data_IF_174542946374
#
_entry.id   IF_174542946374
#
_cell.length_a   1.000
_cell.length_b   1.000
_cell.length_c   1.000
_cell.angle_alpha   90.00
_cell.angle_beta   90.00
_cell.angle_gamma   90.00
#
_symmetry.space_group_name_H-M   'P 1'
#
loop_
_entity.id
_entity.type
_entity.pdbx_description
1 polymer ?
#
# COMPACT_ATOMS: atom_id res chain seq x y z
N UNK A 1 -43.08 1.32 -25.78
CA UNK A 1 -42.06 2.70 -25.81
C UNK A 1 -41.29 3.05 -24.67
N UNK A 2 -39.94 2.14 -24.31
CA UNK A 2 -39.05 2.39 -23.61
C UNK A 2 -38.65 3.39 -23.89
N UNK A 3 -38.31 4.45 -22.75
CA UNK A 3 -37.85 5.83 -22.78
C UNK A 3 -36.23 5.26 -22.01
N UNK A 4 -35.53 4.69 -23.28
CA UNK A 4 -33.95 5.04 -22.46
C UNK A 4 -33.79 6.67 -21.97
N UNK A 5 -33.14 6.03 -20.48
CA UNK A 5 -32.76 7.02 -19.41
C UNK A 5 -31.20 7.51 -20.94
N UNK A 6 -30.86 8.66 -20.82
CA UNK A 6 -29.75 9.24 -21.71
C UNK A 6 -28.61 8.49 -20.50
N UNK A 7 -27.85 7.93 -21.08
CA UNK A 7 -26.32 7.79 -19.60
C UNK A 7 -25.72 9.19 -19.69
N UNK A 8 -25.72 9.72 -18.59
CA UNK A 8 -25.17 10.84 -18.35
C UNK A 8 -23.95 10.58 -18.07
N UNK A 9 -22.97 11.10 -18.73
CA UNK A 9 -21.43 10.75 -18.83
C UNK A 9 -21.32 11.57 -17.55
N UNK A 10 -21.01 10.88 -16.92
CA UNK A 10 -20.27 12.14 -15.42
C UNK A 10 -19.13 12.15 -15.79
N UNK A 11 -18.88 14.23 -16.00
CA UNK A 11 -17.07 14.00 -16.17
C UNK A 11 -16.50 13.72 -15.65
N UNK A 12 -15.18 14.10 -16.05
CA UNK A 12 -14.02 13.68 -14.92
C UNK A 12 -13.92 13.89 -13.40
N UNK A 13 -13.58 13.10 -12.07
CA UNK A 13 -13.88 13.39 -10.67
C UNK A 13 -13.05 14.20 -10.32
N UNK A 14 -13.52 15.70 -9.72
CA UNK A 14 -12.52 16.06 -8.91
C UNK A 14 -12.31 16.22 -7.69
N UNK A 15 -11.24 16.36 -7.12
CA UNK A 15 -10.59 16.06 -5.78
C UNK A 15 -9.61 15.54 -5.44
N UNK A 16 -9.09 15.62 -4.34
CA UNK A 16 -8.04 14.98 -3.48
C UNK A 16 -7.79 14.07 -3.08
N UNK A 17 -6.91 12.97 -3.75
CA UNK A 17 -5.91 11.52 -3.86
C UNK A 17 -5.18 11.63 -2.74
N UNK A 18 -5.30 11.29 -1.74
CA UNK A 18 -3.69 11.27 -0.94
C UNK A 18 -3.30 9.40 -1.47
N UNK A 19 -2.32 9.34 -1.55
CA UNK A 19 -1.50 7.91 -1.85
C UNK A 19 0.02 7.29 -0.76
N UNK A 20 -0.35 6.38 -0.14
CA UNK A 20 0.12 6.42 0.90
C UNK A 20 1.02 4.73 0.66
N UNK A 21 2.12 4.54 0.27
CA UNK A 21 2.76 3.55 0.04
C UNK A 21 3.93 3.04 0.57
N UNK A 22 3.55 2.20 0.99
CA UNK A 22 4.86 1.65 2.49
C UNK A 22 5.28 0.06 1.98
N UNK A 23 6.85 0.00 2.44
CA UNK A 23 7.12 -1.42 2.20
C UNK A 23 6.49 -2.50 3.47
N UNK A 24 6.19 -3.86 3.26
CA UNK A 24 5.78 -4.93 4.03
C UNK A 24 7.56 -4.81 4.62
N UNK A 25 6.61 -5.14 6.13
CA UNK A 25 7.42 -5.08 7.67
C UNK A 25 8.68 -6.53 7.52
N UNK A 26 9.43 -6.13 8.67
CA UNK A 26 10.97 -7.18 8.54
C UNK A 26 10.17 -8.83 7.97
N UNK A 27 11.21 -9.25 7.71
CA UNK A 27 11.57 -11.09 7.16
C UNK A 27 12.06 -11.40 8.19
N UNK A 28 11.80 -13.04 8.60
CA UNK A 28 12.80 -13.65 8.93
C UNK A 28 14.48 -13.93 7.96
N UNK A 29 15.28 -14.18 8.94
CA UNK A 29 16.56 -14.37 7.50
C UNK A 29 16.73 -15.63 6.64
N UNK A 30 15.65 -16.44 6.58
CA UNK A 30 15.13 -17.26 5.62
C UNK A 30 14.03 -16.79 4.89
N UNK A 31 13.72 -15.74 5.21
CA UNK A 31 12.69 -14.88 4.28
C UNK A 31 11.41 -15.33 4.46
N UNK A 32 10.71 -16.98 4.40
CA UNK A 32 9.28 -18.02 3.99
C UNK A 32 8.22 -17.15 3.37
N UNK A 33 8.71 -16.38 2.68
CA UNK A 33 7.41 -15.16 1.83
C UNK A 33 6.77 -14.28 3.23
N UNK A 34 6.96 -14.65 4.46
CA UNK A 34 6.03 -14.14 5.50
C UNK A 34 6.75 -12.92 6.77
N UNK A 35 6.18 -12.44 7.54
CA UNK A 35 6.98 -11.59 8.10
C UNK A 35 7.49 -12.48 9.41
N UNK A 36 8.53 -11.25 10.76
CA UNK A 36 9.01 -11.75 11.41
C UNK A 36 8.12 -11.26 12.72
N UNK A 37 8.16 -11.50 13.78
CA UNK A 37 7.79 -10.99 15.28
C UNK A 37 7.82 -9.39 15.30
N UNK A 38 8.84 -9.20 14.81
CA UNK A 38 9.01 -7.62 14.64
C UNK A 38 8.20 -6.72 13.30
N UNK A 39 8.13 -7.65 12.22
CA UNK A 39 7.57 -7.10 11.04
C UNK A 39 5.72 -7.39 11.67
N UNK A 40 5.24 -8.35 12.43
CA UNK A 40 4.02 -8.10 12.85
C UNK A 40 3.86 -7.13 14.03
N UNK A 41 4.37 -7.34 15.00
CA UNK A 41 4.62 -5.89 15.73
C UNK A 41 4.30 -4.37 15.12
N UNK A 42 5.08 -4.42 13.89
CA UNK A 42 5.06 -3.17 12.73
C UNK A 42 3.78 -3.17 12.89
N UNK A 43 3.33 -4.49 11.84
CA UNK A 43 1.76 -4.38 11.36
C UNK A 43 0.76 -4.18 12.30
N UNK A 44 0.86 -4.34 13.25
CA UNK A 44 -0.52 -3.94 14.26
C UNK A 44 -0.43 -2.45 14.83
N UNK A 45 0.81 -1.93 14.93
CA UNK A 45 0.98 -0.58 15.16
C UNK A 45 0.48 0.27 14.07
N UNK A 46 0.85 0.10 12.86
CA UNK A 46 0.54 0.63 11.47
C UNK A 46 -1.03 1.22 11.46
N UNK A 47 -2.15 0.06 12.22
CA UNK A 47 -3.30 -0.12 12.24
C UNK A 47 -3.77 1.39 12.89
N UNK A 48 -2.55 1.64 14.12
CA UNK A 48 -3.08 2.96 14.58
C UNK A 48 -2.03 4.11 13.84
N UNK A 49 -1.19 4.02 13.27
CA UNK A 49 -0.13 5.11 13.20
C UNK A 49 -0.41 5.82 11.56
N UNK A 50 -1.03 5.06 11.00
CA UNK A 50 -1.40 4.82 9.27
C UNK A 50 -2.66 6.64 9.64
N UNK A 51 -3.68 6.01 10.56
CA UNK A 51 -5.14 7.02 10.39
C UNK A 51 -4.59 7.95 11.01
N UNK A 52 -3.72 8.17 11.96
CA UNK A 52 -3.06 9.50 12.95
C UNK A 52 -2.55 10.21 11.83
N UNK A 53 -1.29 9.71 11.22
CA UNK A 53 -1.06 10.75 10.32
C UNK A 53 -1.69 10.93 8.53
N UNK A 54 -2.51 10.45 8.67
CA UNK A 54 -2.89 10.84 7.14
C UNK A 54 -4.84 10.41 6.81
N UNK A 55 -5.07 10.26 7.76
CA UNK A 55 -6.51 9.72 8.13
C UNK A 55 -6.68 8.48 8.15
N UNK A 56 -8.26 8.54 8.24
CA UNK A 56 -8.88 7.28 7.67
C UNK A 56 -9.32 6.82 6.25
N UNK A 57 -8.41 5.37 5.83
CA UNK A 57 -8.28 4.74 4.01
C UNK A 57 -9.54 4.17 3.93
N UNK A 58 -9.80 5.27 2.25
CA UNK A 58 -10.88 4.59 1.75
C UNK A 58 -10.39 3.29 1.24
N UNK A 59 -9.94 2.84 0.86
CA UNK A 59 -9.17 1.57 0.37
C UNK A 59 -7.83 1.15 0.61
N UNK A 60 -7.59 0.23 0.46
CA UNK A 60 -6.58 -1.14 0.94
C UNK A 60 -5.70 -1.72 0.27
N UNK A 61 -4.91 -1.70 -0.50
CA UNK A 61 -4.26 -2.77 -1.36
C UNK A 61 -2.65 -3.07 -1.06
N UNK A 62 -2.81 -4.39 -1.53
CA UNK A 62 -1.91 -5.15 -1.29
C UNK A 62 -1.24 -5.84 -2.33
N UNK A 63 0.10 -6.38 -2.64
CA UNK A 63 0.36 -7.42 -3.89
C UNK A 63 -0.34 -8.72 -3.49
N UNK A 64 -0.60 -9.60 -4.75
CA UNK A 64 -1.48 -10.70 -4.68
C UNK A 64 -0.53 -11.84 -4.17
N UNK A 65 -0.62 -12.65 -3.23
CA UNK A 65 0.06 -13.80 -2.52
C UNK A 65 0.57 -14.74 -3.29
N UNK A 66 -0.54 -14.95 -4.61
CA UNK A 66 -0.53 -16.19 -5.03
C UNK A 66 1.13 -16.36 -5.84
N UNK A 67 1.84 -15.15 -6.41
CA UNK A 67 3.51 -15.38 -6.38
C UNK A 67 4.24 -16.00 -5.77
N UNK A 68 5.55 -17.10 -6.13
CA UNK A 68 5.95 -16.97 -5.03
C UNK A 68 7.06 -16.30 -4.97
N UNK A 69 8.38 -16.09 -4.06
CA UNK A 69 9.02 -15.42 -4.21
C UNK A 69 10.19 -16.99 -3.50
N UNK A 70 11.29 -16.65 -4.18
CA UNK A 70 12.36 -17.61 -3.98
C UNK A 70 13.50 -17.25 -2.71
N UNK A 71 13.35 -17.54 -1.72
CA UNK A 71 14.48 -17.15 -0.59
C UNK A 71 15.05 -18.13 0.32
N UNK A 72 15.53 -17.69 1.24
CA UNK A 72 16.75 -19.04 2.63
C UNK A 72 17.83 -19.41 1.47
N UNK A 73 18.20 -20.61 1.98
CA UNK A 73 19.01 -21.87 1.50
C UNK A 73 17.98 -22.96 0.61
N UNK A 74 19.29 -22.81 -0.56
CA UNK A 74 18.81 -24.03 -1.85
C UNK A 74 17.75 -23.29 -2.38
N UNK A 75 16.99 -21.67 -2.68
CA UNK A 75 16.46 -20.97 -3.11
C UNK A 75 14.60 -21.86 -3.07
N UNK A 76 14.40 -22.39 -1.58
CA UNK A 76 13.09 -21.99 -1.56
C UNK A 76 11.82 -21.58 -2.33
N UNK A 77 10.55 -21.90 -2.66
CA UNK A 77 9.89 -20.99 -3.25
C UNK A 77 8.89 -20.97 -2.19
N UNK A 78 8.51 -19.93 -2.23
CA UNK A 78 7.58 -19.65 -0.76
C UNK A 78 6.23 -18.55 -1.43
N UNK A 79 4.72 -18.60 -0.91
CA UNK A 79 3.73 -17.86 -1.26
C UNK A 79 4.51 -16.47 -0.97
N UNK A 80 4.14 -15.05 -1.19
CA UNK A 80 4.72 -14.01 -1.04
C UNK A 80 3.68 -13.38 0.00
N UNK A 81 3.27 -13.73 0.95
CA UNK A 81 2.30 -13.21 1.91
C UNK A 81 2.41 -12.05 2.77
N UNK A 82 3.88 -11.33 2.75
CA UNK A 82 4.14 -10.09 3.67
C UNK A 82 3.47 -9.07 3.34
N UNK A 83 2.89 -8.38 2.33
CA UNK A 83 2.64 -7.05 1.87
C UNK A 83 0.98 -7.31 3.03
N UNK A 84 0.13 -8.71 2.22
CA UNK A 84 -1.00 -8.89 2.78
C UNK A 84 -0.59 -8.88 4.70
N UNK A 85 -0.07 -9.00 5.31
CA UNK A 85 0.41 -9.30 6.31
C UNK A 85 0.42 -8.26 7.27
N UNK A 86 1.30 -7.11 6.44
CA UNK A 86 1.52 -6.03 6.86
C UNK A 86 0.25 -4.92 6.94
N UNK A 87 -0.07 -4.99 6.16
CA UNK A 87 -1.66 -4.18 5.71
C UNK A 87 -2.62 -4.51 6.73
N UNK A 88 -2.77 -5.93 6.32
CA UNK A 88 -4.12 -7.06 7.00
C UNK A 88 -4.71 -6.12 8.06
N UNK A 89 -3.72 -6.04 9.43
CA UNK A 89 -4.37 -5.28 10.46
C UNK A 89 -5.40 -3.98 10.57
N UNK A 90 -4.34 -2.82 9.58
CA UNK A 90 -5.34 -2.10 9.48
C UNK A 90 -6.45 -1.85 8.55
N UNK A 91 -6.52 -3.31 7.57
CA UNK A 91 -7.41 -3.37 6.92
C UNK A 91 -8.86 -3.73 7.77
N UNK A 92 -8.51 -4.83 8.68
CA UNK A 92 -9.54 -5.09 9.71
C UNK A 92 -10.19 -3.93 10.54
N UNK A 93 -8.87 -2.97 11.03
CA UNK A 93 -9.16 -1.98 12.46
C UNK A 93 -10.43 -0.92 11.61
N UNK A 94 -10.30 -0.77 10.17
CA UNK A 94 -10.74 0.53 9.68
C UNK A 94 -12.27 -0.63 8.68
N UNK A 95 -12.42 -2.04 8.95
CA UNK A 95 -13.39 -2.35 8.04
C UNK A 95 -13.60 -2.49 6.87
N UNK A 96 -12.49 -2.49 6.25
CA UNK A 96 -12.29 -2.36 4.33
C UNK A 96 -11.65 -3.90 3.99
N UNK A 97 -12.05 -4.26 2.81
CA UNK A 97 -11.41 -4.95 2.15
C UNK A 97 -9.97 -5.05 1.50
N UNK A 98 -9.00 -5.82 2.21
CA UNK A 98 -8.03 -5.74 0.92
C UNK A 98 -7.59 -5.83 -0.58
N UNK A 99 -7.63 -5.48 -1.26
CA UNK A 99 -7.38 -5.49 -2.91
C UNK A 99 -6.04 -6.19 -3.50
N UNK A 100 -5.89 -7.44 -3.62
CA UNK A 100 -4.83 -8.01 -4.05
C UNK A 100 -4.87 -8.70 -5.32
N UNK A 101 -5.81 -7.87 -5.85
CA UNK A 101 -6.09 -8.16 -7.51
C UNK A 101 -4.11 -8.09 -8.31
N UNK A 102 -3.46 -7.11 -8.70
CA UNK A 102 -2.59 -7.39 -8.35
C UNK A 102 -0.84 -7.96 -8.22
N UNK A 103 0.15 -8.77 -8.97
CA UNK A 103 0.91 -9.50 -8.64
C UNK A 103 2.08 -8.28 -8.14
N UNK A 104 2.82 -8.41 -7.44
CA UNK A 104 3.88 -7.52 -6.97
C UNK A 104 4.82 -6.97 -8.15
N UNK A 105 5.27 -7.36 -9.38
CA UNK A 105 5.23 -6.83 -10.44
C UNK A 105 4.74 -6.47 -11.24
N UNK A 106 3.29 -6.33 -11.69
CA UNK A 106 1.94 -6.06 -11.71
C UNK A 106 2.28 -4.08 -11.65
N UNK A 107 3.48 -3.24 -11.66
CA UNK A 107 3.21 -2.15 -11.35
C UNK A 107 2.33 -0.96 -12.23
N UNK A 108 2.71 -1.43 -13.75
CA UNK A 108 1.66 -0.66 -14.60
C UNK A 108 0.39 -0.87 -14.53
N UNK A 109 -0.17 -1.51 -14.05
CA UNK A 109 -1.49 -2.17 -14.21
C UNK A 109 -2.29 -1.68 -12.36
N UNK A 110 -1.14 -1.66 -11.44
CA UNK A 110 -1.97 -0.78 -10.31
C UNK A 110 -1.61 0.27 -10.35
N UNK A 111 -0.77 1.16 -10.94
CA UNK A 111 -0.28 2.33 -11.59
C UNK A 111 -1.58 3.10 -11.93
N UNK A 112 -2.28 2.26 -13.18
CA UNK A 112 -3.76 2.71 -13.95
C UNK A 112 -4.77 2.72 -13.32
N UNK A 113 -4.85 1.63 -12.56
CA UNK A 113 -5.98 1.32 -11.29
C UNK A 113 -5.71 2.60 -10.61
N UNK A 114 -4.51 2.99 -9.32
CA UNK A 114 -4.89 3.70 -8.97
C UNK A 114 -5.41 5.57 -9.48
N UNK A 115 -5.18 5.86 -10.62
CA UNK A 115 -5.60 7.24 -11.02
C UNK A 115 -6.34 7.07 -11.63
N UNK A 116 -7.64 6.24 -11.60
CA UNK A 116 -9.00 5.93 -12.02
C UNK A 116 -9.83 6.73 -11.20
N UNK A 117 -10.91 7.80 -11.71
CA UNK A 117 -11.86 8.38 -11.40
C UNK A 117 -12.24 8.13 -10.24
N UNK A 118 -12.66 6.71 -9.77
CA UNK A 118 -13.48 6.80 -8.21
C UNK A 118 -12.57 6.88 -7.18
N UNK A 119 -11.50 6.63 -7.82
CA UNK A 119 -10.16 7.18 -6.57
C UNK A 119 -10.07 8.59 -6.02
N UNK A 120 -10.05 9.84 -6.92
CA UNK A 120 -10.06 11.27 -6.87
C UNK A 120 -10.51 12.12 -5.89
N UNK A 121 -10.91 11.13 -4.84
CA UNK A 121 -11.41 12.00 -3.66
C UNK A 121 -11.09 10.84 -2.60
N UNK A 122 -10.02 10.62 -2.82
CA UNK A 122 -10.13 9.32 -1.27
C UNK A 122 -8.51 9.31 -0.74
N UNK A 123 -7.95 8.44 0.16
CA UNK A 123 -7.02 8.21 0.89
C UNK A 123 -6.87 6.47 0.62
N UNK A 124 -5.63 5.92 0.12
CA UNK A 124 -5.11 4.54 -0.42
C UNK A 124 -4.27 4.48 0.57
N UNK A 125 -4.08 3.19 1.35
CA UNK A 125 -2.76 2.60 1.84
C UNK A 125 -2.76 1.63 0.83
N UNK A 126 -1.20 1.18 0.51
CA UNK A 126 -0.83 0.42 -0.29
C UNK A 126 0.32 -0.24 0.51
N UNK A 127 0.86 -1.46 0.70
CA UNK A 127 1.70 -2.03 1.05
C UNK A 127 2.29 -3.10 -0.11
N UNK A 128 3.44 -2.85 0.03
CA UNK A 128 4.06 -3.29 -1.25
C UNK A 128 5.67 -4.10 -1.33
N UNK A 129 6.03 -4.44 -2.08
CA UNK A 129 8.06 -4.50 -1.67
C UNK A 129 8.58 -4.02 -2.53
N UNK A 130 9.47 -3.41 -1.54
CA UNK A 130 10.86 -1.90 -1.73
C UNK A 130 11.80 -2.34 -3.36
N UNK A 131 11.31 -3.64 -3.89
CA UNK A 131 11.88 -4.02 -4.94
C UNK A 131 11.34 -3.14 -6.38
N UNK A 132 9.69 -2.93 -6.08
CA UNK A 132 8.50 -2.89 -7.03
C UNK A 132 8.14 -1.22 -6.69
N UNK A 133 8.66 -0.57 -5.09
CA UNK A 133 7.78 0.37 -5.02
C UNK A 133 8.13 1.62 -5.93
N UNK A 134 9.58 2.10 -5.96
CA UNK A 134 9.96 2.66 -6.71
C UNK A 134 9.57 3.31 -8.22
N UNK A 135 9.10 1.91 -9.10
CA UNK A 135 8.83 1.61 -10.18
C UNK A 135 7.19 2.18 -9.83
N UNK A 136 6.55 1.57 -9.03
CA UNK A 136 4.83 1.88 -8.90
C UNK A 136 5.20 3.02 -8.97
N UNK A 137 6.00 4.17 -7.93
CA UNK A 137 5.43 5.69 -6.99
C UNK A 137 5.42 6.34 -8.17
N UNK A 138 6.39 5.95 -9.66
CA UNK A 138 6.96 6.82 -10.09
C UNK A 138 6.04 6.47 -11.64
N UNK A 139 5.34 5.66 -12.00
CA UNK A 139 4.09 5.57 -12.71
C UNK A 139 3.12 6.16 -12.51
N UNK A 140 2.86 5.99 -11.22
CA UNK A 140 1.30 6.40 -11.00
C UNK A 140 1.50 8.01 -10.89
N UNK A 141 2.80 8.66 -10.48
CA UNK A 141 3.21 10.15 -10.59
C UNK A 141 3.17 10.52 -12.39
N UNK A 142 3.21 9.64 -13.14
CA UNK A 142 3.60 9.83 -14.41
C UNK A 142 2.28 9.76 -15.21
N UNK A 143 1.15 8.74 -14.68
CA UNK A 143 -0.17 8.33 -15.29
C UNK A 143 -0.95 9.95 -14.57
N UNK A 144 -0.54 10.25 -13.57
CA UNK A 144 -1.35 11.14 -12.75
C UNK A 144 -1.25 13.17 -13.79
N UNK A 145 -0.02 13.13 -14.05
CA UNK A 145 0.14 14.15 -14.33
C UNK A 145 0.29 14.22 -16.17
N UNK A 146 0.32 13.49 -16.16
CA UNK A 146 -0.10 12.87 -18.27
C UNK A 146 1.70 13.23 -18.80
N UNK A 147 2.89 12.54 -17.68
CA UNK A 147 4.06 13.16 -18.35
C UNK A 147 4.82 12.20 -17.94
N UNK A 148 6.21 11.87 -18.18
CA UNK A 148 7.05 11.25 -17.84
C UNK A 148 7.66 11.51 -16.10
N UNK A 149 7.48 11.55 -15.14
CA UNK A 149 7.89 11.76 -14.07
C UNK A 149 8.68 10.52 -12.81
N UNK A 150 9.99 11.54 -12.42
CA UNK A 150 10.35 9.87 -11.39
C UNK A 150 11.29 10.98 -10.10
N UNK A 151 10.58 10.33 -9.35
CA UNK A 151 10.15 11.17 -7.53
C UNK A 151 10.72 9.96 -6.57
N UNK A 152 10.74 8.25 -6.92
CA UNK A 152 10.85 7.63 -5.66
C UNK A 152 12.44 6.99 -6.98
N UNK A 153 13.63 6.95 -5.87
CA UNK A 153 14.78 6.18 -6.31
C UNK A 153 14.87 4.98 -5.48
N UNK A 154 16.04 4.34 -5.54
CA UNK A 154 16.26 3.12 -5.31
C UNK A 154 15.90 2.83 -3.43
N UNK A 155 14.92 1.73 -3.26
CA UNK A 155 14.53 1.93 -1.90
C UNK A 155 15.73 1.14 -1.24
N UNK A 156 15.99 1.12 -0.02
CA UNK A 156 17.22 0.60 0.32
C UNK A 156 16.43 -0.80 1.53
N UNK A 157 17.03 -2.00 0.65
CA UNK A 157 16.53 -2.87 1.97
C UNK A 157 16.28 -3.33 3.09
N UNK A 158 17.38 -2.49 3.88
CA UNK A 158 16.80 -2.12 5.20
C UNK A 158 16.05 -1.29 6.00
N UNK A 159 15.40 -0.34 4.57
CA UNK A 159 14.74 0.57 5.40
C UNK A 159 13.08 0.40 4.97
N UNK A 160 12.32 -0.23 6.31
CA UNK A 160 10.94 -0.24 6.66
C UNK A 160 9.89 0.64 7.29
N UNK A 161 10.77 1.85 7.35
CA UNK A 161 10.01 2.87 8.15
C UNK A 161 9.82 3.92 7.42
N UNK A 162 10.16 4.29 6.08
CA UNK A 162 9.97 5.05 5.25
C UNK A 162 8.27 4.77 4.44
N UNK A 163 7.70 6.21 4.33
CA UNK A 163 6.44 6.51 3.87
C UNK A 163 6.47 7.54 2.95
N UNK A 164 6.35 6.52 1.30
CA UNK A 164 6.15 7.70 0.54
C UNK A 164 4.95 8.21 0.48
N UNK A 165 4.23 9.32 -0.06
CA UNK A 165 3.20 10.22 0.34
C UNK A 165 2.97 10.88 -0.84
N UNK A 166 1.90 10.38 -2.41
CA UNK A 166 1.79 11.13 -3.17
C UNK A 166 0.06 11.80 -3.00
N UNK A 167 0.14 13.39 -2.91
CA UNK A 167 -0.83 14.15 -3.06
C UNK A 167 -1.22 14.52 -4.56
N UNK A 168 -2.10 13.85 -5.30
CA UNK A 168 -2.82 14.13 -6.38
C UNK A 168 -3.81 15.31 -5.95
N UNK A 169 -4.13 16.46 -6.57
CA UNK A 169 -4.96 17.48 -6.67
C UNK A 169 -5.46 17.20 -8.05
N UNK A 170 -6.90 16.64 -8.55
CA UNK A 170 -7.08 16.20 -10.04
C UNK A 170 -8.20 17.32 -10.00
N UNK A 171 -8.45 18.08 -11.77
CA UNK A 171 -8.81 18.74 -11.75
C UNK A 171 -8.96 18.86 -13.69
N UNK A 172 -10.55 18.64 -13.96
CA UNK A 172 -10.78 18.44 -15.29
C UNK A 172 -9.88 17.26 -15.93
N UNK A 173 -9.87 15.20 -15.31
CA UNK A 173 -8.84 14.63 -15.70
C UNK A 173 -7.68 15.06 -15.67
N UNK A 174 -6.88 15.41 -14.92
CA UNK A 174 -5.44 15.86 -14.74
C UNK A 174 -4.94 16.57 -13.18
N UNK A 175 -3.99 15.94 -12.43
CA UNK A 175 -3.75 16.13 -11.44
C UNK A 175 -2.19 17.05 -11.55
N UNK A 176 -2.38 17.87 -10.40
CA UNK A 176 -0.89 18.43 -9.66
C UNK A 176 -0.74 17.60 -8.71
N UNK A 177 0.83 17.27 -8.69
CA UNK A 177 1.18 16.48 -7.32
C UNK A 177 2.25 17.00 -6.82
N UNK A 178 1.80 16.30 -5.54
CA UNK A 178 2.78 17.22 -4.14
C UNK A 178 3.52 15.29 -3.84
N UNK A 179 4.58 15.49 -3.70
CA UNK A 179 5.72 13.99 -3.19
C UNK A 179 5.72 14.20 -1.41
N UNK A 180 6.21 13.37 -0.70
CA UNK A 180 6.61 14.13 0.34
C UNK A 180 7.23 12.41 0.97
N UNK A 181 8.26 12.55 1.69
CA UNK A 181 8.67 11.23 2.85
C UNK A 181 8.08 11.27 4.16
N UNK A 182 7.59 10.38 4.82
CA UNK A 182 7.43 10.65 6.14
C UNK A 182 8.38 9.21 7.16
N UNK A 183 8.32 8.87 8.22
CA UNK A 183 8.30 7.79 8.86
C UNK A 183 7.62 7.37 9.90
N UNK A 184 7.24 5.97 9.66
CA UNK A 184 6.24 5.23 10.69
C UNK A 184 6.46 5.55 12.10
N UNK A 185 7.81 5.80 12.37
CA UNK A 185 8.14 6.15 14.02
C UNK A 185 8.35 4.40 14.64
N UNK A 186 8.49 2.90 13.76
CA UNK A 186 8.57 2.42 14.06
C UNK A 186 10.06 1.03 14.25
N UNK A 187 11.03 1.75 14.03
CA UNK A 187 12.33 0.77 13.73
C UNK A 187 12.70 0.36 14.74
N UNK A 188 12.74 0.21 16.20
CA UNK A 188 12.99 0.21 17.59
C UNK A 188 11.69 -0.69 17.81
N UNK A 189 10.86 -1.39 17.11
CA UNK A 189 9.80 -2.09 17.80
C UNK A 189 10.28 -3.30 18.40
N UNK A 190 9.39 -4.06 18.92
CA UNK A 190 9.67 -5.02 19.86
C UNK A 190 9.91 -6.45 18.72
N UNK A 191 11.06 -7.29 19.41
CA UNK A 191 11.17 -8.31 18.37
C UNK A 191 10.41 -9.54 18.92
N UNK A 192 9.89 -9.88 20.03
CA UNK A 192 9.24 -10.64 20.47
C UNK A 192 7.60 -10.88 20.02
N UNK A 193 7.31 -12.28 19.64
CA UNK A 193 6.00 -11.97 19.13
C UNK A 193 4.87 -11.57 19.77
N UNK A 194 3.59 -11.46 19.11
CA UNK A 194 2.72 -10.63 20.65
C UNK A 194 2.31 -11.92 21.14
N UNK A 195 2.45 -11.68 22.40
CA UNK A 195 1.32 -12.84 23.34
C UNK A 195 0.39 -13.07 23.17
N UNK A 196 -0.31 -14.08 22.53
CA UNK A 196 -1.80 -15.07 22.53
C UNK A 196 -2.79 -14.46 23.84
N UNK A 197 -1.96 -14.18 24.63
CA UNK A 197 -2.77 -14.48 26.09
C UNK A 197 -3.08 -13.21 26.72
N UNK A 198 -2.89 -12.00 26.15
CA UNK A 198 -3.07 -10.57 26.02
C UNK A 198 -4.64 -10.27 25.57
N UNK A 199 -5.06 -10.76 24.65
CA UNK A 199 -6.54 -10.66 24.01
C UNK A 199 -7.63 -11.12 25.25
N UNK A 200 -7.75 -11.24 26.59
CA UNK A 200 -8.50 -11.44 27.01
C UNK A 200 -9.48 -10.53 27.97
N UNK A 201 -8.92 -9.68 28.06
CA UNK A 201 -8.93 -8.21 29.10
C UNK A 201 -10.31 -7.50 28.93
N UNK A 202 -10.34 -6.77 27.41
CA UNK A 202 -11.02 -6.01 26.84
C UNK A 202 -12.59 -6.11 26.26
N UNK A 203 -13.26 -7.27 26.74
CA UNK A 203 -14.77 -7.53 25.83
C UNK A 203 -15.68 -7.30 26.78
#
# INVERSE_FOLDING_TARGET
>A
MVLESPLINAGPVDGVQTLVFLRHGEKPAGGLGQLNCQGLNRAMNLASVLPEKFGKANYVFASNPTRNVEEGEHDNSYSYIRPLMTIGPSAIKLGLPVNIKFSANDTSALADELVEDKYHNSIIYTAWSHGYLPELINKVASEAVGSKYTIAHDWSGNDYDTLYVLTLTWHNGKASLLSRNYQQGLNNGQQTCPDATQVSADI
#
